data_IF_476311584700
#
_entry.id   IF_476311584700
#
_cell.length_a   1.000
_cell.length_b   1.000
_cell.length_c   1.000
_cell.angle_alpha   90.00
_cell.angle_beta   90.00
_cell.angle_gamma   90.00
#
_symmetry.space_group_name_H-M   'P 1'
#
loop_
_entity.id
_entity.type
_entity.pdbx_description
1 polymer ?
#
# COMPACT_ATOMS: atom_id res chain seq x y z
N UNK A 1 49.77 38.24 -68.40
CA UNK A 1 50.07 39.12 -67.83
C UNK A 1 49.70 38.96 -66.40
N UNK A 2 50.35 39.20 -65.54
CA UNK A 2 50.05 39.60 -63.77
C UNK A 2 49.84 38.16 -62.61
N UNK A 3 51.09 37.77 -62.20
CA UNK A 3 51.83 38.67 -61.05
C UNK A 3 50.31 39.22 -60.01
N UNK A 4 50.72 38.48 -58.71
CA UNK A 4 50.80 39.02 -57.77
C UNK A 4 50.05 38.21 -56.29
N UNK A 5 50.66 37.36 -55.67
CA UNK A 5 51.34 37.66 -54.31
C UNK A 5 50.09 37.52 -53.20
N UNK A 6 50.74 36.73 -52.05
CA UNK A 6 50.23 35.94 -50.66
C UNK A 6 49.90 37.11 -49.65
N UNK A 7 49.31 37.17 -48.54
CA UNK A 7 49.77 35.77 -47.79
C UNK A 7 48.51 35.18 -47.01
N UNK A 8 48.48 34.13 -46.15
CA UNK A 8 48.11 33.67 -45.27
C UNK A 8 48.87 34.31 -44.01
N UNK A 9 48.44 33.74 -43.06
CA UNK A 9 47.82 32.50 -42.38
C UNK A 9 46.48 32.42 -41.22
N UNK A 10 46.19 31.38 -40.66
CA UNK A 10 46.52 29.94 -40.35
C UNK A 10 45.35 29.46 -39.57
N UNK A 11 45.39 28.07 -39.69
CA UNK A 11 44.84 26.85 -38.63
C UNK A 11 42.99 26.91 -38.35
N UNK A 12 42.65 25.46 -38.15
CA UNK A 12 43.62 24.43 -38.15
C UNK A 12 42.33 23.32 -38.75
N UNK A 13 41.93 22.66 -38.98
CA UNK A 13 42.40 21.30 -38.85
C UNK A 13 40.73 20.55 -38.81
N UNK A 14 40.36 20.21 -40.80
CA UNK A 14 39.52 18.95 -40.68
C UNK A 14 40.56 17.67 -40.81
N UNK A 15 40.03 16.32 -40.93
CA UNK A 15 38.61 15.87 -41.22
C UNK A 15 38.47 14.95 -40.43
N UNK A 16 37.20 14.44 -40.47
CA UNK A 16 36.75 12.94 -40.51
C UNK A 16 37.17 12.25 -41.93
N UNK A 17 36.45 11.01 -42.33
CA UNK A 17 35.40 10.27 -42.27
C UNK A 17 35.84 8.52 -42.07
N UNK A 18 34.84 7.45 -41.64
CA UNK A 18 33.92 6.43 -42.31
C UNK A 18 34.94 5.47 -43.23
N UNK A 19 35.35 4.26 -42.89
CA UNK A 19 34.34 3.14 -43.61
C UNK A 19 35.02 1.72 -43.40
N UNK A 20 34.93 0.38 -43.49
CA UNK A 20 33.75 -0.41 -42.89
C UNK A 20 34.77 -2.27 -42.52
N UNK A 21 34.43 -2.60 -41.37
CA UNK A 21 34.60 -4.09 -41.61
C UNK A 21 33.86 -4.96 -41.52
N UNK A 22 34.18 -6.34 -41.80
CA UNK A 22 33.21 -7.63 -42.26
C UNK A 22 33.57 -8.67 -41.19
N UNK A 23 31.95 -9.59 -41.18
CA UNK A 23 32.28 -10.83 -40.41
C UNK A 23 33.16 -11.87 -41.09
N UNK A 24 33.50 -12.82 -40.34
CA UNK A 24 33.89 -14.03 -40.88
C UNK A 24 32.97 -15.13 -39.68
N UNK A 25 32.80 -16.52 -40.82
CA UNK A 25 31.81 -17.18 -40.60
C UNK A 25 32.55 -18.12 -39.61
N UNK A 26 31.68 -18.93 -38.72
CA UNK A 26 31.89 -20.34 -38.12
C UNK A 26 32.54 -20.73 -37.18
N UNK A 27 31.45 -21.37 -36.14
CA UNK A 27 31.68 -22.18 -35.49
C UNK A 27 30.91 -22.81 -34.43
N UNK A 28 29.82 -24.00 -34.52
CA UNK A 28 29.06 -24.20 -33.34
C UNK A 28 29.85 -24.37 -32.32
N UNK A 29 29.82 -24.18 -30.77
CA UNK A 29 30.03 -24.16 -29.66
C UNK A 29 29.20 -24.51 -28.42
N UNK A 30 28.53 -25.67 -28.47
CA UNK A 30 27.66 -25.82 -27.25
C UNK A 30 28.83 -25.27 -26.09
N UNK A 31 28.26 -24.35 -24.89
CA UNK A 31 28.92 -24.18 -24.19
C UNK A 31 27.60 -23.55 -23.82
N UNK A 32 27.01 -23.72 -22.15
CA UNK A 32 26.14 -23.75 -21.40
C UNK A 32 26.68 -22.00 -20.32
N UNK A 33 27.14 -21.23 -20.93
CA UNK A 33 28.10 -19.91 -20.21
C UNK A 33 26.85 -18.84 -20.20
N UNK A 34 26.52 -18.93 -18.52
CA UNK A 34 25.52 -18.21 -18.36
C UNK A 34 25.71 -16.57 -19.00
N UNK A 35 24.81 -16.33 -20.03
CA UNK A 35 24.82 -15.03 -20.41
C UNK A 35 25.08 -13.95 -19.38
N UNK A 36 25.84 -13.07 -19.57
CA UNK A 36 26.14 -12.30 -19.34
C UNK A 36 25.29 -10.95 -19.13
N UNK A 37 24.98 -10.68 -18.01
CA UNK A 37 23.90 -9.56 -17.39
C UNK A 37 23.75 -8.85 -18.36
N UNK A 38 23.05 -8.12 -18.93
CA UNK A 38 22.95 -7.03 -20.04
C UNK A 38 22.28 -5.56 -19.46
N UNK A 39 22.36 -4.69 -19.77
CA UNK A 39 21.21 -3.24 -19.62
C UNK A 39 19.84 -3.92 -19.71
N UNK A 40 19.84 -4.60 -20.70
CA UNK A 40 18.52 -4.96 -20.62
C UNK A 40 17.85 -5.91 -19.56
N UNK A 41 18.87 -6.76 -19.40
CA UNK A 41 17.92 -7.55 -17.74
C UNK A 41 17.86 -6.63 -16.79
N UNK A 42 18.75 -5.57 -16.50
CA UNK A 42 18.75 -4.67 -15.26
C UNK A 42 17.01 -4.14 -15.61
N UNK A 43 17.51 -3.35 -16.82
CA UNK A 43 15.74 -2.85 -16.60
C UNK A 43 14.83 -3.75 -16.94
N UNK A 44 14.63 -4.68 -17.70
CA UNK A 44 13.38 -5.76 -16.96
C UNK A 44 13.50 -6.16 -15.82
N UNK A 45 14.88 -6.53 -15.11
CA UNK A 45 14.16 -5.88 -13.22
C UNK A 45 13.29 -4.58 -12.45
N UNK A 46 14.28 -4.03 -12.77
CA UNK A 46 13.67 -2.73 -12.39
C UNK A 46 12.04 -2.60 -12.76
N UNK A 47 11.75 -2.68 -14.08
CA UNK A 47 9.98 -2.72 -14.51
C UNK A 47 10.00 -3.27 -13.62
N UNK A 48 9.50 -4.42 -13.65
CA UNK A 48 9.04 -5.57 -12.26
C UNK A 48 9.14 -4.83 -11.09
N UNK A 49 10.14 -4.01 -10.73
CA UNK A 49 9.96 -3.46 -9.45
C UNK A 49 8.59 -2.30 -9.22
N UNK A 50 8.78 -2.00 -10.18
CA UNK A 50 7.52 -0.37 -10.82
C UNK A 50 6.62 -0.97 -11.10
N UNK A 51 6.02 -2.24 -11.82
CA UNK A 51 4.67 -3.11 -11.90
C UNK A 51 4.41 -3.19 -10.18
N UNK A 52 5.17 -3.89 -9.34
CA UNK A 52 4.50 -4.18 -7.97
C UNK A 52 4.41 -3.30 -7.31
N UNK A 53 5.41 -2.35 -7.66
CA UNK A 53 4.79 -0.78 -7.02
C UNK A 53 4.13 -0.15 -7.28
N UNK A 54 3.03 -0.12 -8.37
CA UNK A 54 1.59 0.09 -9.22
C UNK A 54 0.83 -0.94 -8.96
N UNK A 55 1.19 -1.87 -8.08
CA UNK A 55 0.10 -2.97 -6.84
C UNK A 55 0.20 -2.86 -6.19
N UNK A 56 0.67 -1.51 -5.23
CA UNK A 56 0.99 -1.48 -4.01
C UNK A 56 1.83 -2.33 -3.02
N UNK A 57 2.66 -3.72 -4.06
CA UNK A 57 3.15 -4.67 -2.96
C UNK A 57 4.74 -4.32 -2.87
N UNK A 58 4.38 -3.65 -2.07
CA UNK A 58 5.50 -2.64 -1.75
C UNK A 58 6.53 -3.78 -1.06
N UNK A 59 6.69 -4.85 -0.82
CA UNK A 59 7.61 -5.90 -0.58
C UNK A 59 8.23 -6.91 -1.51
N UNK A 60 7.43 -6.91 -2.34
CA UNK A 60 7.83 -7.54 -3.56
C UNK A 60 8.79 -6.37 -4.67
N UNK A 61 8.07 -4.91 -4.64
CA UNK A 61 8.77 -3.77 -5.33
C UNK A 61 10.34 -4.17 -4.83
N UNK A 62 10.38 -4.24 -3.59
CA UNK A 62 11.97 -3.79 -2.63
C UNK A 62 13.01 -5.00 -2.93
N UNK A 63 12.17 -6.31 -3.31
CA UNK A 63 13.39 -7.33 -3.99
C UNK A 63 13.65 -6.97 -5.19
N UNK A 64 12.85 -6.87 -5.81
CA UNK A 64 13.43 -7.02 -7.69
C UNK A 64 13.70 -5.51 -7.97
N UNK A 65 13.45 -4.39 -7.11
CA UNK A 65 14.62 -2.86 -6.87
C UNK A 65 15.77 -3.31 -6.08
N UNK A 66 15.85 -3.71 -5.14
CA UNK A 66 17.00 -4.27 -4.44
C UNK A 66 17.90 -5.59 -5.31
N UNK A 67 17.52 -6.28 -5.66
CA UNK A 67 18.11 -7.18 -6.82
C UNK A 67 18.73 -6.40 -8.13
N UNK A 68 18.63 -5.35 -8.54
CA UNK A 68 18.85 -4.32 -9.62
C UNK A 68 20.63 -3.80 -9.02
N UNK A 69 20.58 -3.46 -7.47
CA UNK A 69 21.72 -2.86 -7.21
C UNK A 69 22.72 -4.24 -6.55
N UNK A 70 22.52 -5.46 -6.69
CA UNK A 70 23.02 -6.46 -5.97
C UNK A 70 23.65 -7.16 -7.31
N UNK A 71 22.60 -7.33 -8.70
CA UNK A 71 22.76 -8.12 -9.83
C UNK A 71 23.91 -7.61 -11.13
N UNK A 72 23.44 -6.07 -11.17
CA UNK A 72 24.17 -5.08 -11.65
C UNK A 72 24.96 -4.17 -11.21
N UNK A 73 26.30 -4.30 -10.44
CA UNK A 73 26.65 -3.17 -9.15
C UNK A 73 27.38 -1.92 -10.96
N UNK A 74 27.40 -2.29 -11.69
CA UNK A 74 27.94 -1.22 -13.01
C UNK A 74 26.88 -0.27 -13.58
N UNK A 75 25.70 -0.40 -12.85
CA UNK A 75 24.52 0.32 -13.97
C UNK A 75 24.51 1.80 -12.40
N UNK A 76 25.18 2.46 -12.73
CA UNK A 76 24.97 3.63 -11.91
C UNK A 76 23.87 4.51 -11.99
N UNK A 77 23.44 4.63 -13.76
CA UNK A 77 22.23 5.57 -13.83
C UNK A 77 20.90 4.89 -12.71
N UNK A 78 20.70 3.46 -13.18
CA UNK A 78 19.75 2.98 -12.57
C UNK A 78 19.74 2.98 -11.22
N UNK A 79 20.54 3.02 -10.44
CA UNK A 79 20.76 2.50 -8.94
C UNK A 79 20.15 3.62 -8.33
N UNK A 80 20.46 4.88 -9.13
CA UNK A 80 20.41 5.86 -8.78
C UNK A 80 18.46 6.26 -8.51
N UNK A 81 17.90 6.08 -9.63
CA UNK A 81 16.43 5.81 -9.89
C UNK A 81 15.86 4.59 -8.60
N UNK A 82 16.54 3.52 -8.83
CA UNK A 82 16.03 2.70 -7.76
C UNK A 82 16.35 2.54 -6.38
N UNK A 83 17.13 3.46 -6.03
CA UNK A 83 17.15 4.33 -4.49
C UNK A 83 16.31 4.98 -4.53
N UNK A 84 15.66 5.66 -4.95
CA UNK A 84 14.49 6.13 -4.38
C UNK A 84 13.50 5.63 -4.68
N UNK A 85 13.06 4.61 -5.10
CA UNK A 85 12.07 3.82 -4.99
C UNK A 85 12.08 2.66 -4.08
N UNK A 86 13.36 2.63 -3.81
CA UNK A 86 13.54 1.48 -2.89
C UNK A 86 12.68 2.42 -0.99
N UNK A 87 13.73 3.73 -1.20
CA UNK A 87 13.05 4.31 0.04
C UNK A 87 11.70 5.00 0.25
N UNK A 88 10.99 5.05 -1.02
CA UNK A 88 9.65 4.87 -0.69
C UNK A 88 8.61 3.92 -0.27
N UNK A 89 9.12 2.57 -0.66
CA UNK A 89 8.99 1.21 -0.94
C UNK A 89 9.01 0.79 0.80
N UNK A 90 10.25 1.11 1.62
CA UNK A 90 10.71 1.26 2.89
C UNK A 90 9.98 1.34 3.79
N UNK A 91 9.48 3.12 3.68
CA UNK A 91 8.47 4.09 3.81
C UNK A 91 7.63 2.96 4.41
N UNK A 92 6.66 2.76 3.10
CA UNK A 92 5.48 2.19 2.85
C UNK A 92 5.40 1.19 4.04
N UNK A 93 6.36 0.09 3.47
CA UNK A 93 6.42 -1.59 4.42
C UNK A 93 6.14 -0.95 5.64
N UNK A 94 7.43 -0.01 6.41
CA UNK A 94 7.46 0.46 7.67
C UNK A 94 6.17 0.65 8.09
N UNK A 95 5.12 1.69 7.62
CA UNK A 95 4.42 2.04 7.82
C UNK A 95 2.99 0.76 8.09
N UNK A 96 3.08 -0.15 7.16
CA UNK A 96 2.39 -1.27 7.28
C UNK A 96 2.64 -2.53 8.44
N UNK A 97 4.20 -2.19 8.91
CA UNK A 97 4.35 -3.09 9.75
C UNK A 97 4.00 -2.63 11.49
N UNK A 98 3.94 -1.54 11.03
CA UNK A 98 3.06 -0.69 12.43
C UNK A 98 1.97 -0.28 12.62
N UNK A 99 1.26 -0.04 12.01
CA UNK A 99 -0.07 -0.25 11.18
C UNK A 99 -0.71 -1.49 11.29
N UNK A 100 -1.83 -1.79 12.10
CA UNK A 100 -2.34 -3.11 12.62
C UNK A 100 -2.86 -3.74 11.00
N UNK A 101 -2.46 -5.11 11.03
CA UNK A 101 -2.39 -5.60 10.00
C UNK A 101 -3.37 -6.94 9.66
N UNK A 102 -3.73 -6.99 10.82
CA UNK A 102 -4.71 -8.21 10.87
C UNK A 102 -6.11 -7.76 11.77
N UNK A 103 -7.18 -8.52 11.35
CA UNK A 103 -8.74 -8.50 11.85
C UNK A 103 -8.32 -8.17 13.51
N UNK A 104 -7.39 -8.91 13.73
CA UNK A 104 -7.27 -8.75 15.32
C UNK A 104 -6.82 -8.26 15.96
N UNK A 105 -5.63 -7.51 15.38
CA UNK A 105 -4.76 -6.16 15.65
C UNK A 105 -5.55 -5.08 15.38
N UNK A 106 -6.39 -4.91 14.46
CA UNK A 106 -7.60 -3.53 14.33
C UNK A 106 -8.38 -3.64 15.66
N UNK A 107 -8.85 -4.68 15.62
CA UNK A 107 -9.79 -5.10 16.89
C UNK A 107 -9.20 -4.50 18.10
N UNK A 108 -7.74 -5.04 18.33
CA UNK A 108 -7.93 -4.61 19.87
C UNK A 108 -6.86 -2.95 19.55
N UNK A 109 -6.45 -2.67 18.58
CA UNK A 109 -6.48 -0.64 18.26
C UNK A 109 -7.50 0.10 18.26
N UNK A 110 -8.66 -0.57 17.84
CA UNK A 110 -10.20 -0.09 18.28
C UNK A 110 -10.62 -0.22 19.93
N UNK A 111 -10.39 -1.31 20.59
CA UNK A 111 -10.63 -1.53 21.88
C UNK A 111 -9.53 -0.35 22.45
N UNK A 112 -7.96 0.12 22.34
CA UNK A 112 -7.01 0.87 23.01
C UNK A 112 -7.56 2.63 22.49
N UNK A 113 -8.33 2.87 21.35
CA UNK A 113 -8.61 3.10 20.82
C UNK A 113 -10.28 4.23 22.06
N UNK A 114 -10.88 2.70 22.01
CA UNK A 114 -12.39 3.46 22.27
C UNK A 114 -11.85 3.92 23.80
N UNK A 115 -11.27 3.15 24.49
CA UNK A 115 -10.87 2.88 26.23
C UNK A 115 -10.15 4.62 26.25
N UNK A 116 -9.50 4.97 25.24
CA UNK A 116 -8.84 6.33 25.55
C UNK A 116 -9.58 7.28 24.58
N UNK A 117 -11.27 7.44 24.53
CA UNK A 117 -11.74 8.51 24.10
C UNK A 117 -11.71 9.13 22.61
N UNK A 118 -10.61 8.22 21.76
CA UNK A 118 -10.19 8.05 20.39
C UNK A 118 -10.90 7.70 19.43
N UNK A 119 -12.50 8.52 19.51
CA UNK A 119 -13.76 7.60 18.91
C UNK A 119 -13.25 7.89 17.05
N UNK A 120 -12.67 8.67 16.51
CA UNK A 120 -12.55 8.91 15.18
C UNK A 120 -11.09 7.23 14.98
N UNK A 121 -10.10 7.37 15.82
CA UNK A 121 -9.80 6.17 15.19
C UNK A 121 -10.14 5.27 15.28
N UNK A 122 -10.37 4.91 16.12
CA UNK A 122 -11.57 3.22 16.76
C UNK A 122 -12.46 3.45 15.59
N UNK A 123 -13.02 4.16 14.56
CA UNK A 123 -14.03 3.98 13.81
C UNK A 123 -13.03 3.95 12.45
N UNK A 124 -12.35 4.42 12.67
CA UNK A 124 -11.12 4.07 11.56
C UNK A 124 -10.61 2.52 11.16
N UNK A 125 -10.09 2.55 12.08
CA UNK A 125 -9.42 0.77 12.71
C UNK A 125 -10.86 0.00 12.19
N UNK A 126 -12.09 -0.41 12.94
CA UNK A 126 -13.04 -1.26 12.82
C UNK A 126 -14.22 -0.75 11.29
N UNK A 127 -14.05 0.17 10.54
CA UNK A 127 -14.32 0.40 8.83
C UNK A 127 -13.35 -1.08 8.40
N UNK A 128 -11.92 -1.03 8.90
CA UNK A 128 -11.05 -1.63 7.87
C UNK A 128 -11.71 -3.37 8.69
N UNK A 129 -11.96 -3.53 9.44
CA UNK A 129 -12.23 -4.63 10.50
C UNK A 129 -14.03 -5.25 9.24
N UNK A 130 -15.13 -4.06 9.06
CA UNK A 130 -15.89 -4.25 8.64
C UNK A 130 -16.00 -4.32 7.36
N UNK A 131 -15.06 -3.73 6.50
CA UNK A 131 -14.82 -4.09 4.97
C UNK A 131 -14.23 -5.34 4.69
N UNK A 132 -13.41 -5.94 5.44
CA UNK A 132 -12.42 -7.43 5.57
C UNK A 132 -13.56 -8.35 5.65
N UNK A 133 -14.64 -8.22 6.75
CA UNK A 133 -15.23 -9.01 8.13
C UNK A 133 -16.81 -8.46 8.13
N UNK A 134 -17.44 -7.83 7.07
CA UNK A 134 -18.59 -7.49 7.10
C UNK A 134 -19.53 -8.38 8.39
N UNK A 135 -19.45 -9.67 8.32
CA UNK A 135 -20.39 -10.17 9.50
C UNK A 135 -19.67 -10.70 11.38
N UNK A 136 -18.79 -9.72 10.88
CA UNK A 136 -18.29 -9.51 12.46
C UNK A 136 -19.10 -8.75 13.47
N UNK A 137 -19.85 -9.50 13.99
CA UNK A 137 -20.79 -8.73 15.34
C UNK A 137 -19.94 -7.98 16.24
N UNK A 138 -18.49 -8.39 16.45
CA UNK A 138 -17.73 -7.75 17.55
C UNK A 138 -17.51 -6.35 17.24
N UNK A 139 -17.10 -6.48 15.76
CA UNK A 139 -16.88 -5.16 15.28
C UNK A 139 -17.98 -4.29 14.75
N UNK A 140 -19.05 -4.65 14.52
CA UNK A 140 -20.51 -3.69 14.72
C UNK A 140 -20.52 -3.16 15.85
N UNK A 141 -20.36 -4.24 16.69
CA UNK A 141 -20.87 -3.68 18.42
C UNK A 141 -19.92 -2.76 18.77
N UNK A 142 -18.68 -2.84 18.40
CA UNK A 142 -17.60 -1.48 18.71
C UNK A 142 -17.96 -0.51 17.98
N UNK A 143 -18.52 -0.75 16.80
CA UNK A 143 -18.95 0.27 15.84
C UNK A 143 -19.80 1.32 16.56
N UNK A 144 -21.07 0.59 16.84
CA UNK A 144 -22.14 0.78 17.97
C UNK A 144 -21.63 2.13 19.19
N UNK A 145 -20.49 1.40 19.86
CA UNK A 145 -20.08 2.04 20.95
C UNK A 145 -19.64 3.65 20.40
N UNK A 146 -18.97 3.43 19.66
CA UNK A 146 -17.75 4.08 18.86
C UNK A 146 -18.61 5.88 18.52
N UNK A 147 -19.85 5.43 17.90
CA UNK A 147 -20.71 6.30 17.21
C UNK A 147 -21.43 6.79 18.11
N UNK A 148 -22.20 6.32 19.21
CA UNK A 148 -22.84 6.42 19.94
C UNK A 148 -22.02 7.82 21.13
N UNK A 149 -20.64 7.51 21.69
CA UNK A 149 -19.90 7.98 22.17
C UNK A 149 -19.64 9.81 21.46
N UNK A 150 -19.37 9.54 20.17
CA UNK A 150 -19.05 10.38 19.44
C UNK A 150 -20.08 11.15 19.12
N UNK A 151 -21.86 10.99 19.71
CA UNK A 151 -23.37 11.84 19.31
C UNK A 151 -23.84 11.18 18.17
N UNK A 152 -22.98 10.33 17.30
CA UNK A 152 -23.68 9.69 16.34
C UNK A 152 -24.95 8.89 16.20
N UNK A 153 -25.93 8.68 16.90
CA UNK A 153 -26.72 8.08 17.30
C UNK A 153 -27.60 7.20 16.40
N UNK A 154 -27.85 7.70 15.48
CA UNK A 154 -28.58 7.25 14.38
C UNK A 154 -27.29 6.08 13.60
N UNK A 155 -26.27 6.32 13.26
CA UNK A 155 -25.14 5.38 12.84
C UNK A 155 -25.10 4.36 13.75
N UNK A 156 -25.04 4.74 15.04
CA UNK A 156 -24.91 3.60 16.13
C UNK A 156 -25.94 2.57 16.70
N UNK A 157 -26.70 3.21 16.14
CA UNK A 157 -28.05 2.01 16.22
C UNK A 157 -28.54 1.27 15.10
N UNK A 158 -28.02 1.90 13.64
CA UNK A 158 -28.03 0.83 12.35
C UNK A 158 -26.66 -0.17 12.63
N UNK A 159 -25.76 0.10 13.53
CA UNK A 159 -24.44 -0.51 13.53
C UNK A 159 -24.84 -1.67 14.73
N UNK A 160 -25.72 -1.42 16.05
CA UNK A 160 -26.22 -2.70 16.85
C UNK A 160 -27.02 -3.33 16.50
N UNK A 161 -28.23 -2.47 15.63
CA UNK A 161 -29.26 -3.64 15.00
C UNK A 161 -28.31 -5.10 14.14
N UNK A 162 -27.67 -4.35 13.25
CA UNK A 162 -26.50 -5.77 12.52
C UNK A 162 -25.76 -6.42 13.13
N UNK A 163 -24.89 -5.68 14.20
CA UNK A 163 -24.70 -6.48 15.59
C UNK A 163 -25.53 -7.65 15.96
N UNK A 164 -26.84 -7.24 16.71
CA UNK A 164 -27.56 -8.00 17.25
C UNK A 164 -28.28 -9.32 16.39
N UNK A 165 -28.64 -8.62 14.77
CA UNK A 165 -29.11 -9.32 13.68
C UNK A 165 -28.23 -11.08 13.93
N UNK A 166 -26.99 -10.56 14.33
CA UNK A 166 -25.62 -11.56 13.48
C UNK A 166 -25.72 -12.65 14.74
N UNK A 167 -25.62 -11.95 15.75
CA UNK A 167 -24.97 -12.45 17.31
C UNK A 167 -26.32 -11.88 18.65
N UNK A 168 -27.44 -12.33 18.61
CA UNK A 168 -28.25 -11.94 19.74
C UNK A 168 -28.04 -11.96 21.28
N UNK A 169 -26.74 -12.29 21.60
CA UNK A 169 -26.42 -11.82 23.01
C UNK A 169 -25.99 -10.67 23.10
N UNK A 170 -25.43 -10.05 22.17
CA UNK A 170 -25.53 -8.83 21.97
C UNK A 170 -26.67 -7.59 22.57
N UNK A 171 -27.82 -8.05 22.56
CA UNK A 171 -28.95 -7.73 23.04
C UNK A 171 -28.81 -7.61 24.80
N UNK A 172 -28.22 -8.33 25.19
CA UNK A 172 -28.07 -8.64 27.09
C UNK A 172 -26.71 -7.58 27.02
N UNK A 173 -25.89 -7.48 26.36
CA UNK A 173 -24.44 -6.96 26.25
C UNK A 173 -24.81 -5.39 26.44
N UNK A 174 -25.80 -4.98 25.12
CA UNK A 174 -26.48 -3.76 24.62
C UNK A 174 -26.87 -3.31 26.11
N UNK A 175 -27.80 -3.63 26.48
CA UNK A 175 -28.76 -3.26 27.67
C UNK A 175 -27.85 -2.67 29.24
N UNK A 176 -26.71 -3.20 29.50
CA UNK A 176 -25.57 -2.79 30.38
C UNK A 176 -24.44 -2.13 30.73
N UNK A 177 -24.02 -1.75 29.03
CA UNK A 177 -23.22 -1.18 28.41
C UNK A 177 -23.00 0.41 28.42
N UNK A 178 -22.69 0.49 29.59
CA UNK A 178 -22.56 2.32 30.00
C UNK A 178 -22.09 2.98 28.89
N UNK A 179 -21.03 2.73 27.89
CA UNK A 179 -21.03 3.07 26.79
C UNK A 179 -22.19 3.56 25.81
N UNK A 180 -23.81 2.80 25.72
CA UNK A 180 -25.06 3.20 25.08
C UNK A 180 -25.57 3.35 25.80
N UNK A 181 -25.30 4.31 26.86
CA UNK A 181 -26.26 5.32 27.65
C UNK A 181 -26.97 6.09 26.78
N UNK A 182 -26.32 7.03 25.81
CA UNK A 182 -26.70 8.24 24.91
C UNK A 182 -27.92 7.83 24.36
N UNK A 183 -28.08 5.95 24.20
CA UNK A 183 -29.01 5.72 23.18
C UNK A 183 -30.11 5.33 24.30
N UNK A 184 -30.37 5.32 25.68
CA UNK A 184 -31.60 5.02 26.34
C UNK A 184 -32.65 5.60 26.47
N UNK A 185 -32.47 6.88 25.76
CA UNK A 185 -34.17 7.70 25.57
C UNK A 185 -34.60 7.19 24.06
N UNK A 186 -33.90 6.54 23.14
CA UNK A 186 -34.22 5.99 21.98
C UNK A 186 -35.18 5.01 21.85
N UNK A 187 -36.44 5.29 20.96
CA UNK A 187 -37.18 4.22 20.55
C UNK A 187 -36.76 3.06 19.94
N UNK A 188 -35.83 3.31 19.12
CA UNK A 188 -35.31 1.89 17.94
C UNK A 188 -34.44 1.30 18.81
N UNK A 189 -33.45 1.73 20.09
CA UNK A 189 -32.59 1.23 20.61
C UNK A 189 -33.20 0.36 21.74
N UNK A 190 -34.39 0.64 22.95
CA UNK A 190 -35.33 -0.06 23.02
C UNK A 190 -36.16 -1.18 22.06
N UNK A 191 -36.60 -0.89 20.78
CA UNK A 191 -36.86 -2.07 19.89
C UNK A 191 -35.64 -3.11 19.94
N UNK A 192 -34.43 -2.67 19.69
CA UNK A 192 -33.59 -3.32 19.09
C UNK A 192 -32.94 -4.31 20.23
N UNK A 193 -33.24 -3.78 21.49
CA UNK A 193 -32.43 -4.65 22.54
C UNK A 193 -34.00 -5.40 23.06
N UNK A 194 -34.96 -4.91 23.39
CA UNK A 194 -36.14 -5.51 23.93
C UNK A 194 -37.54 -5.61 22.25
N UNK A 195 -37.62 -6.73 21.79
CA UNK A 195 -38.50 -6.50 21.19
C UNK A 195 -39.93 -7.26 21.13
N UNK A 196 -39.52 -7.73 22.47
CA UNK A 196 -41.60 -7.75 23.09
C UNK A 196 -42.43 -6.94 23.62
N UNK A 197 -41.45 -5.40 23.80
CA UNK A 197 -42.36 -4.18 23.87
C UNK A 197 -43.09 -3.62 22.63
N UNK A 198 -43.54 -3.75 21.82
CA UNK A 198 -44.09 -3.37 20.55
C UNK A 198 -45.61 -3.77 21.09
N UNK A 199 -46.36 -2.54 21.38
CA UNK A 199 -47.27 -2.61 22.28
C UNK A 199 -48.59 -3.20 21.46
N UNK A 200 -49.70 -3.72 22.30
CA UNK A 200 -50.83 -4.50 22.11
C UNK A 200 -51.40 -3.02 22.30
#
# INVERSE_FOLDING_TARGET
>A
MAKSQRPQPKSKGDPAPAAPITAPGGQKGADGAARRPTYADAVALYEKGLEALQRHDYSRALEQLRGVLTQFPEERELHERVRLYINVCERHARAQTVAPQTVQERLYASTLALNGGRYDEAISHLRLVRDEDPDNDHALYMLAVAHAQRGELAESIAHLERAIALNPENRALARRDPDLEPLHDDEAFHTAVDPTHSHH
#
